data_IF_357015592659
#
_entry.id   IF_357015592659
#
_cell.length_a   1.000
_cell.length_b   1.000
_cell.length_c   1.000
_cell.angle_alpha   90.00
_cell.angle_beta   90.00
_cell.angle_gamma   90.00
#
_symmetry.space_group_name_H-M   'P 1'
#
loop_
_entity.id
_entity.type
_entity.pdbx_description
1 polymer ?
#
# COMPACT_ATOMS: atom_id res chain seq x y z
N UNK A 1 -7.49 -0.45 -14.09
CA UNK A 1 -6.80 -0.78 -13.10
C UNK A 1 -6.95 0.19 -11.78
N UNK A 2 -6.59 -0.39 -10.62
CA UNK A 2 -6.11 0.83 -9.23
C UNK A 2 -5.06 0.95 -8.78
N UNK A 3 -4.30 1.87 -8.91
CA UNK A 3 -3.04 2.35 -8.31
C UNK A 3 -2.85 3.16 -7.35
N UNK A 4 -1.80 3.64 -6.85
CA UNK A 4 -1.39 4.63 -6.35
C UNK A 4 -0.13 5.68 -7.01
N UNK A 5 -0.42 6.67 -6.32
CA UNK A 5 0.81 7.88 -6.66
C UNK A 5 0.95 8.44 -5.03
N UNK A 6 2.58 8.72 -5.29
CA UNK A 6 3.20 9.49 -4.28
C UNK A 6 3.96 10.58 -5.11
N UNK A 7 4.85 10.83 -4.37
CA UNK A 7 5.87 11.83 -4.77
C UNK A 7 7.10 11.27 -5.62
N UNK A 8 7.17 10.20 -4.89
CA UNK A 8 8.34 9.58 -5.72
C UNK A 8 7.83 9.09 -7.07
N UNK A 9 7.09 8.73 -7.28
CA UNK A 9 6.52 8.05 -8.47
C UNK A 9 5.97 9.19 -9.35
N UNK A 10 5.02 9.52 -9.17
CA UNK A 10 4.14 10.33 -9.24
C UNK A 10 4.44 11.11 -11.09
N UNK A 11 5.81 11.17 -11.13
CA UNK A 11 6.43 12.55 -12.19
C UNK A 11 6.85 10.90 -13.24
N UNK A 12 7.29 9.72 -12.84
CA UNK A 12 7.44 8.49 -13.97
C UNK A 12 5.72 7.63 -14.21
N UNK A 13 5.01 7.67 -13.12
CA UNK A 13 3.40 6.90 -13.72
C UNK A 13 2.81 7.85 -14.45
N UNK A 14 2.67 9.39 -14.63
CA UNK A 14 2.01 10.06 -15.31
C UNK A 14 2.81 9.71 -16.59
N UNK A 15 3.71 9.87 -16.78
CA UNK A 15 4.62 9.59 -18.00
C UNK A 15 3.99 8.48 -18.45
N UNK A 16 4.28 7.82 -18.13
CA UNK A 16 3.50 5.96 -18.65
C UNK A 16 2.49 5.92 -18.97
N UNK A 17 1.52 6.54 -18.26
CA UNK A 17 -0.06 6.30 -18.21
C UNK A 17 -0.05 7.27 -19.78
N UNK A 18 0.53 8.21 -19.72
CA UNK A 18 0.07 9.28 -21.23
C UNK A 18 0.84 8.50 -22.10
N UNK A 19 1.86 7.90 -21.79
CA UNK A 19 2.73 7.21 -23.01
C UNK A 19 1.20 5.81 -23.74
N UNK A 20 1.04 5.69 -22.73
CA UNK A 20 -0.06 4.13 -22.92
C UNK A 20 -2.07 5.00 -23.23
N UNK A 21 -1.96 6.31 -22.87
CA UNK A 21 -2.90 6.94 -23.35
C UNK A 21 -4.28 6.70 -22.02
N UNK A 22 -3.56 6.45 -20.87
CA UNK A 22 -4.31 5.83 -19.68
C UNK A 22 -4.98 7.20 -19.17
N UNK A 23 -5.62 7.46 -18.26
CA UNK A 23 -6.03 8.60 -17.47
C UNK A 23 -6.17 7.94 -15.95
N UNK A 24 -5.50 8.81 -15.21
CA UNK A 24 -5.71 8.36 -13.81
C UNK A 24 -6.95 9.51 -12.94
N UNK A 25 -7.70 8.49 -12.32
CA UNK A 25 -9.17 9.26 -11.56
C UNK A 25 -8.89 9.21 -10.22
N UNK A 26 -8.68 10.46 -9.69
CA UNK A 26 -8.26 10.04 -8.40
C UNK A 26 -9.55 9.55 -6.92
N UNK A 27 -9.65 8.77 -6.20
CA UNK A 27 -10.43 8.58 -5.45
C UNK A 27 -9.80 9.23 -3.75
N UNK A 28 -9.44 8.48 -3.37
CA UNK A 28 -8.84 9.20 -1.82
C UNK A 28 -7.18 9.02 -1.80
N UNK A 29 -6.62 10.35 -0.71
CA UNK A 29 -5.62 10.09 -0.16
C UNK A 29 -5.85 9.59 1.31
N UNK A 30 -4.51 8.43 1.46
CA UNK A 30 -4.09 7.57 2.46
C UNK A 30 -2.66 8.25 2.82
N UNK A 31 -2.67 8.35 4.13
CA UNK A 31 -1.62 7.96 4.90
C UNK A 31 -1.14 6.75 5.43
N UNK A 32 0.13 6.76 5.01
CA UNK A 32 1.09 5.05 5.63
C UNK A 32 0.57 4.60 7.02
N UNK A 33 0.41 3.16 7.26
CA UNK A 33 0.28 2.95 8.05
C UNK A 33 1.00 1.51 8.13
N UNK A 34 1.69 0.80 9.47
CA UNK A 34 2.32 -0.24 9.59
C UNK A 34 1.39 -0.89 10.09
N UNK A 35 1.46 -1.98 9.32
CA UNK A 35 0.29 -3.67 9.09
C UNK A 35 0.62 -4.59 9.96
N UNK A 36 1.11 -5.05 10.97
CA UNK A 36 1.05 -6.11 12.11
C UNK A 36 0.05 -7.15 12.39
N UNK A 37 0.64 -7.95 12.87
CA UNK A 37 -0.07 -9.28 13.92
C UNK A 37 -0.50 -8.03 15.39
N UNK A 38 -1.47 -8.95 16.23
CA UNK A 38 -2.02 -7.89 17.30
C UNK A 38 -1.13 -8.19 18.51
N UNK A 39 -0.09 -9.35 18.14
CA UNK A 39 0.31 -10.02 19.49
C UNK A 39 2.18 -8.90 19.10
N UNK A 40 2.05 -8.48 18.30
CA UNK A 40 3.05 -7.48 17.67
C UNK A 40 3.74 -6.93 19.14
N UNK A 41 5.00 -6.24 19.42
CA UNK A 41 5.24 -5.53 20.29
C UNK A 41 4.84 -4.09 20.13
N UNK A 42 4.81 -3.63 19.06
CA UNK A 42 4.38 -2.49 19.13
C UNK A 42 2.58 -2.23 18.64
N UNK A 43 1.80 -3.38 18.68
CA UNK A 43 0.53 -3.25 18.19
C UNK A 43 0.11 -2.12 19.30
N UNK A 44 0.48 -1.60 20.45
CA UNK A 44 -0.34 -0.86 21.29
C UNK A 44 -0.01 0.82 21.32
N UNK A 45 0.96 0.70 20.33
CA UNK A 45 1.43 2.31 20.31
C UNK A 45 0.29 3.13 19.50
N UNK A 46 0.56 4.15 19.27
CA UNK A 46 -0.49 5.35 18.85
C UNK A 46 -0.19 5.35 17.58
N UNK A 47 0.94 5.13 17.49
CA UNK A 47 2.21 5.72 16.01
C UNK A 47 3.56 5.26 16.15
N UNK A 48 3.55 4.72 14.77
CA UNK A 48 4.99 3.86 14.89
C UNK A 48 5.88 4.87 14.06
N UNK A 49 7.58 4.81 14.16
CA UNK A 49 8.76 5.22 13.38
C UNK A 49 9.07 4.40 13.11
N UNK A 50 9.67 4.55 11.79
CA UNK A 50 11.00 4.11 11.30
C UNK A 50 12.44 3.68 12.40
N UNK A 51 12.56 4.09 13.27
CA UNK A 51 13.28 3.68 14.29
C UNK A 51 12.81 2.48 15.33
N UNK A 52 11.86 2.66 15.58
CA UNK A 52 11.09 1.12 16.31
C UNK A 52 11.22 0.47 15.50
N UNK A 53 10.84 0.96 14.20
CA UNK A 53 10.47 -0.74 12.82
C UNK A 53 12.52 -1.38 12.72
N UNK A 54 13.55 -0.87 13.46
CA UNK A 54 14.97 -1.50 13.21
C UNK A 54 14.45 -2.60 13.45
N UNK A 55 13.92 -3.12 14.43
CA UNK A 55 14.59 -4.53 15.38
C UNK A 55 14.04 -5.55 14.42
N UNK A 56 12.68 -5.18 13.39
CA UNK A 56 11.86 -5.86 12.89
C UNK A 56 11.87 -6.00 11.78
N UNK A 57 11.49 -7.47 10.95
CA UNK A 57 11.85 -7.58 9.28
C UNK A 57 10.63 -6.61 8.57
N UNK A 58 11.12 -5.71 7.65
CA UNK A 58 9.82 -5.36 6.67
C UNK A 58 9.52 -6.68 5.59
N UNK A 59 8.89 -6.72 5.44
CA UNK A 59 7.96 -7.65 4.18
C UNK A 59 7.49 -7.20 3.42
N UNK A 60 7.82 -7.67 2.17
CA UNK A 60 7.37 -7.19 0.89
C UNK A 60 7.31 -7.74 0.35
N UNK A 61 6.38 -7.61 -0.96
CA UNK A 61 6.34 -8.78 -2.28
C UNK A 61 7.04 -8.60 -2.88
N UNK A 62 7.43 -10.12 -3.57
CA UNK A 62 8.36 -10.02 -4.96
C UNK A 62 7.82 -9.95 -5.83
N UNK A 63 8.52 -8.95 -6.81
CA UNK A 63 7.50 -8.74 -8.16
C UNK A 63 8.17 -8.53 -9.44
N UNK A 64 9.08 -9.86 -9.31
CA UNK A 64 9.73 -10.19 -10.30
C UNK A 64 10.78 -9.24 -10.90
N UNK A 65 11.92 -9.54 -12.10
CA UNK A 65 13.18 -8.90 -11.89
C UNK A 65 13.06 -8.05 -13.14
N UNK A 66 11.37 -7.90 -13.70
CA UNK A 66 11.41 -6.83 -14.62
C UNK A 66 10.47 -5.84 -14.01
N UNK A 67 10.11 -5.67 -12.86
CA UNK A 67 8.99 -4.83 -11.86
C UNK A 67 10.19 -3.81 -12.12
N UNK A 68 9.32 -2.55 -12.03
CA UNK A 68 9.84 -1.16 -11.86
C UNK A 68 9.89 -0.70 -10.68
N UNK A 69 10.25 -0.32 -9.47
CA UNK A 69 10.14 0.33 -8.34
C UNK A 69 8.70 1.07 -8.27
N UNK A 70 8.65 2.07 -9.24
CA UNK A 70 7.52 2.61 -9.18
C UNK A 70 6.27 1.98 -9.35
N UNK A 71 5.76 0.88 -9.64
CA UNK A 71 4.89 -0.10 -9.34
C UNK A 71 5.02 -0.51 -8.03
N UNK A 72 5.65 -0.47 -6.90
CA UNK A 72 5.57 -1.05 -5.83
C UNK A 72 4.50 -1.62 -5.13
N UNK A 73 4.25 -2.31 -4.73
CA UNK A 73 2.50 -2.51 -4.01
C UNK A 73 2.80 -1.90 -2.52
N UNK A 74 3.65 -2.01 -1.88
CA UNK A 74 3.90 -1.41 -0.57
C UNK A 74 4.47 0.44 -0.93
N UNK A 75 4.06 1.18 -0.05
CA UNK A 75 4.97 2.35 -0.19
C UNK A 75 5.95 2.66 0.89
N UNK A 76 6.74 3.46 0.38
CA UNK A 76 7.99 3.52 1.09
C UNK A 76 9.19 2.57 1.01
N UNK A 77 8.51 1.91 -0.20
CA UNK A 77 9.52 0.27 -0.80
C UNK A 77 10.89 1.23 -1.19
N UNK A 78 11.20 1.99 -1.22
CA UNK A 78 12.31 2.60 -1.77
C UNK A 78 13.78 2.85 -0.57
N UNK A 79 13.08 2.88 0.38
CA UNK A 79 13.74 3.22 1.42
C UNK A 79 14.44 2.23 2.13
N UNK A 80 16.10 2.49 2.78
CA UNK A 80 16.90 1.37 3.39
C UNK A 80 16.22 0.85 4.55
N UNK A 81 15.76 -0.17 4.37
CA UNK A 81 15.54 -1.46 5.38
C UNK A 81 16.73 -2.28 6.12
N UNK A 82 16.55 -2.50 7.32
CA UNK A 82 17.89 -3.04 8.03
C UNK A 82 17.80 -4.60 7.57
N UNK A 83 16.26 -5.13 8.30
CA UNK A 83 15.93 -6.50 7.30
C UNK A 83 14.88 -6.10 6.29
N UNK A 84 14.73 -6.71 5.44
CA UNK A 84 13.68 -7.08 4.32
C UNK A 84 13.62 -8.40 4.15
N UNK A 85 12.34 -8.90 3.91
CA UNK A 85 11.84 -10.58 3.47
C UNK A 85 10.98 -10.30 2.63
N UNK A 86 11.04 -10.97 1.34
CA UNK A 86 10.69 -10.91 0.24
C UNK A 86 9.85 -12.34 -0.06
N UNK A 87 8.14 -11.95 -0.04
CA UNK A 87 7.30 -13.49 -0.19
C UNK A 87 7.01 -13.48 -1.65
N UNK A 88 6.28 -14.39 -1.71
CA UNK A 88 5.26 -14.62 -3.10
C UNK A 88 4.06 -14.18 -2.92
N UNK A 89 3.77 -14.79 -2.00
CA UNK A 89 2.32 -14.60 -1.40
C UNK A 89 1.69 -14.18 0.16
N UNK A 90 0.06 -13.88 -0.10
CA UNK A 90 0.22 -13.64 1.38
C UNK A 90 -0.30 -14.20 1.86
N UNK A 91 -0.48 -15.62 2.10
CA UNK A 91 -0.13 -16.43 3.52
C UNK A 91 1.08 -16.52 3.96
N UNK A 92 2.16 -16.42 2.93
CA UNK A 92 3.81 -16.66 3.60
C UNK A 92 3.94 -15.18 4.79
N UNK A 93 3.68 -14.35 3.78
CA UNK A 93 3.57 -12.82 4.36
C UNK A 93 2.76 -12.80 5.73
N UNK A 94 1.66 -13.36 5.88
CA UNK A 94 1.02 -13.35 6.80
C UNK A 94 1.57 -13.73 8.34
N UNK A 95 1.94 -15.15 7.77
CA UNK A 95 2.58 -15.85 8.65
C UNK A 95 4.09 -15.37 9.07
N UNK A 96 4.70 -15.31 8.31
CA UNK A 96 5.99 -14.34 8.79
C UNK A 96 5.57 -13.05 9.67
N UNK A 97 4.94 -12.69 9.27
CA UNK A 97 4.12 -11.91 10.22
C UNK A 97 4.06 -11.79 11.92
N UNK A 98 3.54 -13.30 12.02
CA UNK A 98 3.02 -13.74 13.49
C UNK A 98 4.72 -14.19 14.02
N UNK A 99 5.51 -14.85 12.74
CA UNK A 99 6.47 -15.98 13.63
C UNK A 99 7.75 -15.25 13.79
N UNK A 100 8.42 -14.06 12.82
CA UNK A 100 9.23 -13.46 13.06
C UNK A 100 8.76 -11.76 13.80
N UNK A 101 7.58 -11.53 13.95
CA UNK A 101 7.36 -10.07 14.51
C UNK A 101 7.34 -8.88 13.37
N UNK A 102 7.38 -9.58 11.88
CA UNK A 102 7.42 -8.77 10.48
C UNK A 102 6.49 -7.56 10.31
N UNK A 103 6.58 -6.35 9.43
CA UNK A 103 5.51 -5.63 9.40
C UNK A 103 5.45 -5.41 7.99
N UNK A 104 4.53 -4.81 7.93
CA UNK A 104 4.64 -4.27 5.81
C UNK A 104 3.80 -2.99 5.51
N UNK A 105 4.23 -1.86 5.16
CA UNK A 105 3.83 -0.67 5.30
C UNK A 105 2.39 -0.62 3.99
N UNK A 106 1.60 0.02 4.53
CA UNK A 106 -0.04 0.07 3.55
C UNK A 106 -0.65 1.06 3.68
N UNK A 107 -1.97 1.66 2.83
CA UNK A 107 -2.47 2.77 3.32
C UNK A 107 -3.80 2.34 4.13
N UNK A 108 -3.73 1.40 5.23
CA UNK A 108 -4.44 1.62 6.38
C UNK A 108 -5.73 0.66 5.93
N UNK A 109 -6.13 0.20 4.85
CA UNK A 109 -7.53 0.01 4.14
C UNK A 109 -7.19 -1.57 4.52
N UNK A 110 -7.82 -2.27 4.82
CA UNK A 110 -7.50 -3.61 5.37
C UNK A 110 -9.01 -4.24 5.70
N UNK A 111 -9.08 -5.00 4.40
CA UNK A 111 -10.66 -6.52 4.83
C UNK A 111 -10.50 -6.83 5.83
N UNK A 112 -10.88 -6.91 6.80
CA UNK A 112 -10.95 -7.90 8.11
C UNK A 112 -11.64 -9.58 7.96
N UNK A 113 -12.49 -9.48 6.98
CA UNK A 113 -13.10 -10.36 6.39
C UNK A 113 -12.34 -10.97 5.33
N UNK A 114 -11.42 -11.07 4.60
CA UNK A 114 -10.49 -11.29 4.19
C UNK A 114 -8.85 -11.54 4.52
N UNK A 115 -8.85 -11.02 5.56
CA UNK A 115 -7.46 -11.27 6.27
C UNK A 115 -7.14 -11.68 8.08
N UNK A 116 -8.37 -11.89 8.34
CA UNK A 116 -8.61 -12.96 9.30
C UNK A 116 -8.53 -11.34 10.72
N UNK A 117 -9.21 -11.55 11.74
CA UNK A 117 -9.00 -10.24 12.69
C UNK A 117 -7.98 -10.50 13.43
N UNK A 118 -6.32 -11.20 13.04
CA UNK A 118 -5.53 -11.02 14.07
C UNK A 118 -4.56 -9.55 13.87
N UNK A 119 -5.03 -9.25 12.69
CA UNK A 119 -3.89 -8.15 12.27
C UNK A 119 -4.82 -6.69 12.66
N UNK A 120 -3.92 -5.96 12.68
CA UNK A 120 -4.18 -4.44 12.60
C UNK A 120 -3.32 -3.57 11.94
N UNK A 121 -3.69 -2.14 11.35
CA UNK A 121 -2.99 -1.01 11.45
C UNK A 121 -2.65 -0.04 12.01
N UNK A 122 -1.56 0.24 12.34
CA UNK A 122 -1.37 1.27 13.41
C UNK A 122 -0.34 2.69 12.30
N UNK A 123 -1.20 3.63 12.53
CA UNK A 123 -0.31 5.13 12.01
C UNK A 123 1.06 4.78 11.96
N UNK A 124 1.80 5.51 10.87
CA UNK A 124 3.11 5.44 11.10
C UNK A 124 3.15 7.09 10.53
N UNK A 125 4.25 7.18 11.84
CA UNK A 125 4.67 8.57 12.16
C UNK A 125 5.86 8.91 11.26
N UNK A 126 6.05 9.78 9.82
CA UNK A 126 6.55 10.02 8.76
C UNK A 126 7.66 10.69 10.04
N UNK A 127 9.09 10.73 9.16
CA UNK A 127 9.98 11.92 10.65
C UNK A 127 10.49 12.93 8.56
N UNK A 128 10.66 13.83 8.82
CA UNK A 128 11.49 15.15 8.44
C UNK A 128 12.22 14.43 6.47
N UNK A 129 12.54 12.99 6.72
CA UNK A 129 13.12 12.59 5.79
C UNK A 129 12.05 11.65 4.48
N UNK A 130 11.06 11.73 5.24
CA UNK A 130 10.27 10.96 4.38
C UNK A 130 8.79 11.28 3.86
N UNK A 131 9.02 12.21 3.24
CA UNK A 131 8.13 13.07 2.14
C UNK A 131 6.60 11.97 1.40
N UNK A 132 6.91 10.72 1.51
CA UNK A 132 6.70 9.91 0.30
C UNK A 132 5.50 9.17 0.89
N UNK A 133 4.63 9.42 2.36
CA UNK A 133 4.25 8.66 3.48
C UNK A 133 2.51 8.98 2.89
N UNK A 134 2.29 9.74 1.78
CA UNK A 134 0.88 10.40 1.25
C UNK A 134 0.53 9.52 -0.02
N UNK A 135 -0.34 8.96 -0.23
CA UNK A 135 -1.08 7.96 -0.99
C UNK A 135 -2.02 8.75 -2.21
N UNK A 136 -1.92 8.81 -2.72
CA UNK A 136 -3.13 9.03 -3.76
C UNK A 136 -3.26 7.75 -4.48
N UNK A 137 -4.71 7.69 -4.02
CA UNK A 137 -5.32 6.18 -4.09
C UNK A 137 -5.84 6.64 -5.64
N UNK A 138 -6.36 6.14 -6.76
CA UNK A 138 -7.00 6.48 -7.62
C UNK A 138 -7.25 4.89 -8.76
N UNK A 139 -8.02 5.01 -9.86
CA UNK A 139 -8.29 4.17 -11.25
C UNK A 139 -7.87 4.98 -12.05
N UNK A 140 -7.62 4.01 -13.05
CA UNK A 140 -7.19 4.36 -14.27
C UNK A 140 -8.03 4.04 -15.88
N UNK A 141 -8.22 4.47 -16.61
CA UNK A 141 -8.91 3.64 -17.76
C UNK A 141 -8.66 4.83 -18.79
N UNK A 142 -8.35 4.00 -20.23
CA UNK A 142 -8.42 4.64 -21.61
C UNK A 142 -9.01 5.93 -21.29
N UNK A 143 -8.06 6.93 -22.17
CA UNK A 143 -8.49 8.17 -22.60
C UNK A 143 -9.34 8.26 -23.69
N UNK A 144 -10.15 9.13 -23.84
CA UNK A 144 -11.85 9.11 -24.67
C UNK A 144 -12.39 7.51 -24.74
N UNK A 145 -12.25 6.87 -23.46
CA UNK A 145 -13.21 5.47 -23.64
C UNK A 145 -14.25 5.74 -22.36
N UNK A 146 -15.37 4.91 -22.79
CA UNK A 146 -16.59 4.95 -22.11
C UNK A 146 -16.21 3.93 -20.82
N UNK A 147 -16.55 3.81 -19.22
CA UNK A 147 -17.02 2.80 -18.90
C UNK A 147 -17.48 1.58 -19.07
N UNK A 148 -17.34 -0.12 -19.50
CA UNK A 148 -18.42 -1.08 -20.06
C UNK A 148 -19.22 -0.70 -18.31
N UNK A 149 -20.67 -1.19 -18.75
CA UNK A 149 -21.14 -1.23 -17.39
C UNK A 149 -20.73 -2.21 -16.08
N UNK A 150 -20.03 -3.49 -16.25
CA UNK A 150 -19.12 -3.80 -15.24
C UNK A 150 -18.19 -2.70 -14.43
N UNK A 151 -17.62 -2.08 -15.64
CA UNK A 151 -16.63 -1.13 -14.86
C UNK A 151 -17.13 -0.49 -14.30
N UNK A 152 -18.31 0.48 -14.75
CA UNK A 152 -18.87 1.47 -14.55
C UNK A 152 -19.35 0.83 -12.48
N UNK A 153 -19.97 -0.14 -12.18
CA UNK A 153 -20.16 -0.62 -11.16
C UNK A 153 -19.16 -1.34 -10.52
N UNK A 154 -17.89 -1.62 -10.58
CA UNK A 154 -17.10 -1.51 -10.10
C UNK A 154 -16.55 -0.49 -9.18
N UNK A 155 -16.51 0.58 -10.02
CA UNK A 155 -15.97 2.02 -9.58
C UNK A 155 -16.83 2.76 -8.38
N UNK A 156 -18.14 2.29 -8.93
CA UNK A 156 -19.26 2.56 -7.83
C UNK A 156 -19.25 1.70 -6.23
N UNK A 157 -18.76 0.57 -6.48
CA UNK A 157 -18.45 -0.42 -5.34
C UNK A 157 -17.68 0.14 -4.81
N UNK A 158 -16.32 0.80 -5.24
CA UNK A 158 -15.11 1.25 -5.01
C UNK A 158 -15.24 2.30 -4.23
N UNK A 159 -16.03 3.33 -4.42
CA UNK A 159 -16.51 4.42 -4.16
C UNK A 159 -17.12 4.20 -3.08
N UNK A 160 -17.83 3.49 -2.70
CA UNK A 160 -18.80 2.93 -1.33
C UNK A 160 -18.06 2.37 -0.65
N UNK A 161 -17.48 1.62 -0.77
CA UNK A 161 -16.51 1.23 0.33
C UNK A 161 -15.50 1.83 0.97
N UNK A 162 -14.95 2.82 0.09
CA UNK A 162 -13.88 3.70 0.99
C UNK A 162 -14.89 4.83 1.99
N UNK A 163 -16.22 5.00 1.28
CA UNK A 163 -17.03 6.21 1.71
C UNK A 163 -17.59 5.46 3.87
N UNK A 164 -17.54 3.98 3.31
CA UNK A 164 -18.05 3.33 4.64
C UNK A 164 -16.55 3.40 5.55
N UNK A 165 -15.66 3.58 5.32
CA UNK A 165 -14.33 3.32 5.97
C UNK A 165 -13.54 4.80 6.69
N UNK A 166 -14.15 5.96 5.96
CA UNK A 166 -14.13 7.23 6.56
C UNK A 166 -14.89 7.64 7.73
#
# INVERSE_FOLDING_TARGET
GVLYLCDFNRKSMKKLLNSASLEFHHLIDCQAYVYIWKGHPLAKERSITFEQLKDYPCLSFEQGDNSSFYLAEEILSTNEYSQMIKANDRATMLNLMVGLNGYTLCSGIICEELNGSDYLTVPFEDDERNQNSVMEIGYVTRKNSTLSRIGGLYVEELKRCLDIRL
#
